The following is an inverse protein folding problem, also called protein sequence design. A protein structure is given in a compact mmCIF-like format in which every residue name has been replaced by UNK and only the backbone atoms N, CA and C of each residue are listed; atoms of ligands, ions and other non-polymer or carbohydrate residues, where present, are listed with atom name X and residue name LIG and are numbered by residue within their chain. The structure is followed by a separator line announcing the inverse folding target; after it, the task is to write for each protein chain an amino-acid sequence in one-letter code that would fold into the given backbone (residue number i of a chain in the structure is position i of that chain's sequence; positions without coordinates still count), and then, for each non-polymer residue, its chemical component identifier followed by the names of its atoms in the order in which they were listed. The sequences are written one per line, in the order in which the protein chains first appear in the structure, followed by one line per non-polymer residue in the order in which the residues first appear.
data_IF_235132786332
#
_entry.id   IF_235132786332
#
_cell.length_a   1.000
_cell.length_b   1.000
_cell.length_c   1.000
_cell.angle_alpha   90.00
_cell.angle_beta   90.00
_cell.angle_gamma   90.00
#
_symmetry.space_group_name_H-M   'P 1'
#
loop_
_entity.id
_entity.type
_entity.pdbx_description
1 polymer ?
#
# COMPACT_ATOMS: atom_id res chain seq x y z
N UNK A 1 -8.43 -15.95 12.49
CA UNK A 1 -8.13 -14.71 13.50
C UNK A 1 -7.54 -13.72 12.76
N UNK A 2 -8.42 -12.70 12.70
CA UNK A 2 -7.51 -11.24 11.95
C UNK A 2 -6.33 -10.61 12.91
N UNK A 3 -5.26 -10.18 11.85
CA UNK A 3 -4.40 -9.28 12.29
C UNK A 3 -4.58 -8.44 12.25
N UNK A 4 -3.80 -7.33 13.38
CA UNK A 4 -3.75 -5.66 13.64
C UNK A 4 -3.68 -5.09 12.11
N UNK A 5 -4.03 -4.23 12.47
CA UNK A 5 -4.52 -3.42 11.16
C UNK A 5 -5.42 -4.04 9.61
N UNK A 6 -5.65 -5.07 9.69
CA UNK A 6 -7.03 -5.78 9.02
C UNK A 6 -7.65 -5.25 8.47
N UNK A 7 -8.47 -4.61 7.67
CA UNK A 7 -9.42 -4.06 7.00
C UNK A 7 -10.67 -5.10 6.97
N UNK A 8 -11.54 -5.56 7.94
CA UNK A 8 -13.04 -5.83 7.96
C UNK A 8 -14.37 -5.13 6.99
N UNK A 9 -15.27 -6.29 6.71
CA UNK A 9 -16.46 -5.89 6.69
C UNK A 9 -17.66 -7.03 7.44
N UNK A 10 -18.50 -7.03 8.14
CA UNK A 10 -19.13 -7.70 8.33
C UNK A 10 -19.68 -8.52 7.35
N UNK A 11 -20.21 -9.33 7.82
CA UNK A 11 -20.56 -10.82 6.75
C UNK A 11 -21.59 -11.03 6.37
N UNK A 12 -22.22 -10.86 5.59
CA UNK A 12 -23.61 -11.14 4.56
C UNK A 12 -24.66 -11.55 5.51
N UNK A 13 -24.43 -12.76 6.28
CA UNK A 13 -25.24 -13.48 6.94
C UNK A 13 -24.95 -13.07 8.71
N UNK A 14 -24.11 -11.80 8.72
CA UNK A 14 -24.34 -11.51 10.12
C UNK A 14 -25.77 -11.14 10.19
N UNK A 15 -26.43 -11.76 10.86
CA UNK A 15 -28.22 -11.12 10.95
C UNK A 15 -28.26 -9.36 11.72
N UNK A 16 -29.28 -8.82 11.47
CA UNK A 16 -29.50 -7.55 11.63
C UNK A 16 -29.20 -7.39 13.15
N UNK A 17 -29.58 -8.25 13.75
CA UNK A 17 -29.30 -8.20 15.59
C UNK A 17 -27.68 -7.85 15.87
N UNK A 18 -26.76 -7.98 14.80
CA UNK A 18 -25.41 -7.85 15.70
C UNK A 18 -24.99 -6.54 14.84
N UNK A 19 -25.84 -5.60 15.05
CA UNK A 19 -25.86 -4.03 15.00
C UNK A 19 -24.73 -3.77 15.81
N UNK A 20 -23.23 -3.62 15.45
CA UNK A 20 -22.22 -2.75 16.09
C UNK A 20 -22.80 -1.34 16.41
N UNK A 21 -23.32 -1.20 17.55
CA UNK A 21 -23.36 0.55 17.68
C UNK A 21 -25.06 1.28 17.76
N UNK A 22 -26.32 0.16 17.37
CA UNK A 22 -27.62 0.49 16.82
C UNK A 22 -28.07 -0.15 15.23
N UNK A 23 -28.73 0.40 14.72
CA UNK A 23 -29.76 0.26 13.68
C UNK A 23 -28.65 0.49 12.61
N UNK A 24 -27.46 1.07 12.63
CA UNK A 24 -27.00 1.79 11.47
C UNK A 24 -25.66 0.67 11.19
N UNK A 25 -25.99 0.33 9.45
CA UNK A 25 -24.73 -0.47 8.92
C UNK A 25 -23.24 -0.19 9.23
N UNK A 26 -22.21 -0.92 9.94
CA UNK A 26 -21.35 -1.27 9.84
C UNK A 26 -21.07 -1.52 8.40
N UNK A 27 -20.19 -0.56 7.45
CA UNK A 27 -19.71 -0.91 6.16
C UNK A 27 -18.00 -1.45 6.22
N UNK A 28 -17.21 -0.60 6.98
CA UNK A 28 -16.10 -0.83 6.97
C UNK A 28 -14.95 -0.82 7.97
N UNK A 29 -14.16 -1.30 9.08
CA UNK A 29 -13.57 -1.02 10.05
C UNK A 29 -12.12 -1.57 9.45
N UNK A 30 -11.32 -1.52 10.66
CA UNK A 30 -10.08 -2.13 10.72
C UNK A 30 -9.50 -2.44 12.52
N UNK A 31 -9.09 -3.37 12.31
CA UNK A 31 -8.68 -4.06 13.44
C UNK A 31 -7.64 -3.42 14.09
N UNK A 32 -7.66 -3.21 15.20
CA UNK A 32 -6.64 -2.41 16.14
C UNK A 32 -5.80 -2.82 17.61
N UNK A 33 -6.53 -4.04 17.99
CA UNK A 33 -6.52 -4.70 18.89
C UNK A 33 -6.86 -6.07 18.90
N UNK A 34 -5.86 -7.11 19.14
CA UNK A 34 -6.31 -8.93 18.98
C UNK A 34 -6.65 -8.87 20.58
N UNK A 35 -7.02 -9.94 21.41
CA UNK A 35 -7.06 -10.59 22.38
C UNK A 35 -7.75 -12.04 22.57
N UNK A 36 -7.22 -12.29 23.80
CA UNK A 36 -8.23 -13.95 23.65
C UNK A 36 -9.63 -13.51 24.00
N UNK A 37 -10.87 -14.27 23.38
CA UNK A 37 -12.00 -13.86 23.59
C UNK A 37 -12.63 -14.56 25.12
N UNK A 38 -13.28 -13.06 25.35
CA UNK A 38 -13.58 -12.53 26.40
C UNK A 38 -14.82 -13.68 26.56
N UNK A 39 -15.66 -13.19 27.84
CA UNK A 39 -17.14 -13.65 28.57
C UNK A 39 -17.75 -13.47 27.75
N UNK A 40 -18.17 -12.24 27.06
CA UNK A 40 -19.30 -11.52 25.87
C UNK A 40 -18.58 -12.60 24.62
N UNK A 41 -17.61 -13.47 24.27
CA UNK A 41 -17.73 -14.17 23.09
C UNK A 41 -16.81 -12.73 22.16
N UNK A 42 -16.10 -11.52 22.72
CA UNK A 42 -15.41 -10.57 22.02
C UNK A 42 -13.89 -11.13 21.79
N UNK A 43 -13.09 -11.09 20.89
CA UNK A 43 -11.79 -11.08 20.75
C UNK A 43 -10.88 -9.99 19.76
N UNK A 44 -11.48 -8.95 19.40
CA UNK A 44 -11.33 -8.05 18.38
C UNK A 44 -11.01 -6.75 18.76
N UNK A 45 -10.47 -5.79 19.10
CA UNK A 45 -11.36 -4.22 18.90
C UNK A 45 -11.07 -3.51 17.49
N UNK A 46 -12.04 -2.89 16.74
CA UNK A 46 -12.26 -2.53 15.97
C UNK A 46 -12.28 -0.88 15.46
N UNK A 47 -12.02 0.09 14.88
CA UNK A 47 -12.09 1.25 14.77
C UNK A 47 -13.03 1.44 13.36
N UNK A 48 -14.19 1.90 13.54
CA UNK A 48 -14.84 2.35 12.30
C UNK A 48 -14.17 3.59 11.18
N UNK A 49 -14.52 2.76 10.14
CA UNK A 49 -14.05 3.24 8.82
C UNK A 49 -14.66 4.11 8.30
N UNK A 50 -15.80 3.32 8.16
CA UNK A 50 -17.49 3.94 7.24
C UNK A 50 -18.23 2.99 7.98
N UNK A 51 -18.97 3.68 8.25
CA UNK A 51 -20.43 3.72 8.88
C UNK A 51 -21.95 4.85 7.83
N UNK A 52 -23.08 3.58 7.74
CA UNK A 52 -23.79 5.13 7.66
C UNK A 52 -24.29 6.40 8.59
N UNK A 53 -24.08 5.85 9.93
CA UNK A 53 -24.01 7.19 11.04
C UNK A 53 -22.33 7.86 10.96
N UNK A 54 -21.79 8.57 10.11
CA UNK A 54 -21.14 9.43 10.04
C UNK A 54 -20.33 9.83 11.69
N UNK A 55 -21.20 9.57 12.49
CA UNK A 55 -20.96 10.29 13.88
C UNK A 55 -19.97 8.82 14.64
N UNK A 56 -19.89 7.59 13.98
CA UNK A 56 -19.67 6.52 14.19
C UNK A 56 -18.22 6.42 13.73
N UNK A 57 -17.93 7.17 12.83
CA UNK A 57 -16.63 7.15 12.04
C UNK A 57 -15.05 7.57 13.36
N UNK A 58 -14.21 6.94 13.65
CA UNK A 58 -12.99 6.97 14.48
C UNK A 58 -13.41 6.34 15.78
N UNK A 59 -14.46 6.03 16.14
CA UNK A 59 -14.89 5.03 17.15
C UNK A 59 -14.57 3.76 17.74
N UNK A 60 -14.17 3.07 18.71
CA UNK A 60 -13.51 1.86 18.58
C UNK A 60 -14.52 0.74 19.34
N UNK A 61 -14.41 -0.07 19.16
CA UNK A 61 -15.63 -1.24 19.62
C UNK A 61 -15.00 -2.78 19.95
N UNK A 62 -15.55 -3.24 20.73
CA UNK A 62 -14.79 -4.82 21.09
C UNK A 62 -15.80 -5.52 20.36
N UNK A 63 -15.62 -6.58 19.34
CA UNK A 63 -16.03 -7.24 18.39
C UNK A 63 -15.82 -8.70 18.88
N UNK A 64 -16.97 -10.00 18.05
CA UNK A 64 -16.31 -11.22 17.92
C UNK A 64 -15.82 -11.36 16.58
N UNK A 65 -15.03 -11.50 16.13
CA UNK A 65 -14.06 -11.71 14.78
C UNK A 65 -14.86 -13.14 13.93
N UNK A 66 -15.72 -13.84 14.79
CA UNK A 66 -16.40 -14.59 13.59
C UNK A 66 -18.16 -13.97 12.79
N UNK A 67 -18.44 -12.78 12.97
CA UNK A 67 -18.95 -12.10 12.29
C UNK A 67 -18.61 -10.97 11.43
N UNK A 68 -16.95 -11.34 10.63
CA UNK A 68 -16.61 -10.20 10.11
C UNK A 68 -15.75 -11.24 9.06
N UNK A 69 -15.16 -10.63 7.83
CA UNK A 69 -14.54 -11.29 6.92
C UNK A 69 -13.37 -10.15 6.75
N UNK A 70 -12.47 -10.52 5.87
CA UNK A 70 -11.31 -9.51 5.74
C UNK A 70 -12.09 -8.88 4.09
N UNK A 71 -11.98 -7.54 3.97
CA UNK A 71 -12.10 -7.02 2.71
C UNK A 71 -10.56 -7.35 2.21
N UNK A 72 -10.36 -7.65 0.93
CA UNK A 72 -9.69 -8.12 -0.16
C UNK A 72 -9.05 -6.68 -0.86
N UNK A 73 -7.44 -6.65 0.20
CA UNK A 73 -7.09 -5.33 -0.24
C UNK A 73 -6.66 -5.51 -1.60
N UNK A 74 -7.44 -5.09 -2.65
CA UNK A 74 -6.86 -4.89 -3.84
C UNK A 74 -5.75 -3.98 -4.48
N UNK A 75 -5.44 -3.23 -3.18
CA UNK A 75 -4.36 -2.20 -3.16
C UNK A 75 -3.62 -2.12 -2.31
N UNK A 76 -2.42 -2.28 -1.92
CA UNK A 76 -1.34 -1.62 -0.85
C UNK A 76 -0.24 -0.65 -1.00
N UNK A 77 0.02 -0.48 -0.37
CA UNK A 77 0.93 0.49 -0.08
C UNK A 77 2.23 -0.10 0.49
N UNK A 78 3.24 -0.28 -0.43
CA UNK A 78 4.68 -0.37 -0.40
C UNK A 78 5.47 0.07 -0.20
N UNK A 79 6.89 -0.03 0.12
CA UNK A 79 8.23 0.51 -0.43
C UNK A 79 8.46 0.17 -1.56
N UNK A 80 8.98 0.77 -2.44
CA UNK A 80 9.84 0.56 -3.98
C UNK A 80 10.52 1.83 -3.85
N UNK A 81 11.16 1.57 -5.78
CA UNK A 81 12.32 2.67 -6.42
C UNK A 81 12.02 2.77 -7.65
N UNK A 82 12.39 4.33 -7.76
CA UNK A 82 11.95 4.59 -9.09
C UNK A 82 13.05 5.77 -9.39
N UNK A 83 13.57 5.58 -10.26
CA UNK A 83 14.51 6.41 -11.36
C UNK A 83 13.54 7.62 -12.05
N UNK A 84 14.34 8.56 -11.93
CA UNK A 84 13.98 10.20 -12.63
C UNK A 84 14.94 10.82 -13.45
N UNK A 85 14.87 11.69 -14.37
CA UNK A 85 15.89 12.32 -14.78
C UNK A 85 16.90 13.73 -13.90
N UNK A 86 17.56 14.44 -14.30
CA UNK A 86 17.98 15.24 -13.10
C UNK A 86 17.07 16.12 -12.65
N UNK A 87 15.92 16.50 -13.47
CA UNK A 87 14.37 17.76 -12.79
C UNK A 87 13.36 16.91 -12.02
N UNK A 88 13.85 15.76 -12.01
CA UNK A 88 12.54 14.60 -11.44
C UNK A 88 11.49 14.55 -12.03
N UNK A 89 11.70 14.03 -13.54
CA UNK A 89 10.86 13.91 -14.50
C UNK A 89 10.95 12.47 -14.83
N UNK A 90 10.12 11.79 -15.08
CA UNK A 90 10.17 9.84 -15.92
C UNK A 90 8.76 10.14 -16.93
N UNK A 91 8.93 10.05 -18.14
CA UNK A 91 8.26 9.88 -19.12
C UNK A 91 7.22 11.27 -18.98
N UNK A 92 7.83 12.47 -19.00
CA UNK A 92 7.42 13.81 -19.30
C UNK A 92 6.37 13.98 -18.06
N UNK A 93 5.85 13.33 -17.17
CA UNK A 93 5.54 13.63 -16.17
C UNK A 93 6.77 14.12 -14.72
N UNK A 94 6.33 15.34 -13.74
CA UNK A 94 7.15 16.16 -13.17
C UNK A 94 6.54 15.58 -11.70
N UNK A 95 7.78 14.93 -11.05
CA UNK A 95 7.17 14.82 -9.50
C UNK A 95 7.71 15.97 -8.57
N UNK A 96 7.24 15.50 -7.37
CA UNK A 96 7.25 16.52 -6.20
C UNK A 96 7.62 15.40 -5.27
N UNK A 97 9.02 16.27 -3.82
CA UNK A 97 9.14 15.33 -3.13
C UNK A 97 7.85 15.41 -1.91
N UNK A 98 7.41 14.15 -1.52
CA UNK A 98 6.13 14.46 -0.02
C UNK A 98 4.98 14.30 -0.61
N UNK A 99 5.01 15.23 -2.09
CA UNK A 99 3.34 14.82 -2.66
C UNK A 99 3.16 13.72 -3.31
N UNK A 100 1.69 12.99 -2.80
CA UNK A 100 0.94 12.06 -3.56
C UNK A 100 0.32 12.65 -5.04
N UNK A 101 0.95 11.46 -5.99
CA UNK A 101 0.20 11.66 -6.70
C UNK A 101 0.26 10.19 -7.86
N UNK A 102 -1.25 10.80 -8.15
CA UNK A 102 -2.71 9.10 -8.56
C UNK A 102 -2.97 9.16 -9.82
N UNK A 103 -2.67 8.24 -10.51
CA UNK A 103 -3.17 8.12 -11.76
C UNK A 103 -4.80 7.65 -12.05
N UNK A 104 -5.53 8.11 -12.56
CA UNK A 104 -6.87 8.56 -12.41
C UNK A 104 -8.14 7.22 -13.44
N UNK A 105 -6.97 7.41 -13.92
CA UNK A 105 -7.56 5.88 -14.93
C UNK A 105 -7.40 4.24 -14.47
N UNK A 106 -7.21 3.27 -15.15
CA UNK A 106 -7.08 2.09 -14.79
C UNK A 106 -5.95 1.96 -14.73
N UNK A 107 -4.91 1.62 -14.20
CA UNK A 107 -3.38 0.84 -14.62
C UNK A 107 -2.72 -0.46 -15.09
N UNK A 108 -2.28 -0.42 -15.85
CA UNK A 108 -1.86 -1.60 -16.99
C UNK A 108 0.20 -2.03 -16.96
N UNK A 109 0.74 -2.60 -16.58
CA UNK A 109 2.35 -2.79 -16.82
C UNK A 109 2.48 -2.59 -18.17
N UNK A 110 3.81 -2.06 -18.50
CA UNK A 110 4.02 -1.38 -19.57
C UNK A 110 3.49 -0.69 -20.53
N UNK A 111 2.48 -0.06 -19.88
CA UNK A 111 1.50 1.39 -20.31
C UNK A 111 0.84 2.21 -19.59
N UNK A 112 -0.18 1.81 -18.85
CA UNK A 112 -0.64 3.24 -17.92
C UNK A 112 -0.28 2.81 -16.16
N UNK A 113 -0.02 4.10 -15.68
CA UNK A 113 0.47 3.64 -14.58
C UNK A 113 1.81 4.36 -13.86
N UNK A 114 2.49 4.41 -12.98
CA UNK A 114 3.43 4.79 -12.35
C UNK A 114 4.60 3.20 -12.31
N UNK A 115 5.27 2.95 -12.80
CA UNK A 115 6.03 2.23 -12.79
C UNK A 115 7.49 2.21 -11.90
N UNK A 116 7.37 1.66 -10.93
CA UNK A 116 8.19 1.55 -9.89
C UNK A 116 8.94 -0.09 -9.68
N UNK A 117 10.30 0.20 -8.74
CA UNK A 117 10.91 -1.44 -8.82
C UNK A 117 10.96 -1.68 -7.53
N UNK A 118 10.91 -2.74 -6.88
CA UNK A 118 10.93 -3.53 -5.79
C UNK A 118 12.21 -3.93 -5.35
N UNK A 119 13.35 -3.65 -6.15
CA UNK A 119 14.67 -3.89 -5.69
C UNK A 119 15.25 -2.95 -6.67
N UNK A 120 16.04 -2.13 -5.65
CA UNK A 120 17.10 -1.36 -6.16
C UNK A 120 18.32 -1.38 -7.50
N UNK A 121 18.77 -2.73 -7.52
CA UNK A 121 19.51 -3.14 -8.30
C UNK A 121 18.41 -3.30 -9.86
N UNK A 122 17.50 -3.84 -10.22
CA UNK A 122 16.60 -3.87 -10.61
C UNK A 122 16.02 -2.23 -11.27
N UNK A 123 15.98 -1.34 -10.46
CA UNK A 123 15.89 0.08 -10.49
C UNK A 123 17.16 0.70 -11.88
N UNK A 124 18.44 0.57 -10.82
CA UNK A 124 19.42 1.02 -11.58
C UNK A 124 19.26 0.67 -12.79
N UNK A 125 19.18 -0.66 -13.48
CA UNK A 125 19.02 -1.66 -14.68
C UNK A 125 18.20 -0.83 -15.40
N UNK A 126 17.31 -0.33 -14.93
CA UNK A 126 15.55 -0.12 -15.68
C UNK A 126 16.02 1.20 -16.19
N UNK A 127 16.32 2.36 -15.52
CA UNK A 127 16.32 3.94 -15.57
C UNK A 127 18.43 4.11 -16.13
N UNK A 128 18.86 2.79 -16.64
CA UNK A 128 20.52 3.72 -16.83
C UNK A 128 20.92 3.99 -16.14
N UNK A 129 21.70 3.78 -15.14
CA UNK A 129 23.07 4.04 -14.27
C UNK A 129 23.60 5.33 -14.61
N UNK A 130 22.98 6.63 -14.85
CA UNK A 130 23.67 7.47 -15.91
C UNK A 130 23.85 8.64 -14.69
N UNK A 131 25.35 9.17 -14.70
CA UNK A 131 24.99 10.75 -13.37
C UNK A 131 24.31 11.38 -13.47
N UNK A 132 23.13 11.49 -14.68
CA UNK A 132 22.20 12.84 -14.27
C UNK A 132 20.76 12.02 -14.35
N UNK A 133 20.70 10.92 -13.85
CA UNK A 133 19.20 10.19 -13.23
C UNK A 133 19.98 10.56 -12.03
N UNK A 134 18.25 10.54 -11.15
CA UNK A 134 18.31 10.35 -9.64
C UNK A 134 16.92 9.16 -8.99
N UNK A 135 17.68 8.73 -8.04
CA UNK A 135 16.72 7.38 -7.48
C UNK A 135 16.30 7.91 -6.45
N UNK A 136 15.08 7.10 -6.24
CA UNK A 136 14.30 7.66 -5.03
C UNK A 136 14.13 6.45 -4.65
N UNK A 137 13.58 6.56 -3.27
CA UNK A 137 12.78 5.68 -2.50
C UNK A 137 11.36 5.89 -2.44
N UNK A 138 10.46 5.46 -2.44
CA UNK A 138 9.01 5.72 -3.37
C UNK A 138 8.07 5.03 -2.41
N UNK A 139 7.40 5.66 -1.63
CA UNK A 139 6.03 4.92 -1.78
C UNK A 139 4.96 4.71 -2.42
N UNK A 140 4.19 3.65 -2.67
CA UNK A 140 3.85 2.77 -4.28
C UNK A 140 2.46 2.15 -3.74
N UNK A 141 1.04 2.69 -4.23
CA UNK A 141 -0.02 2.11 -4.01
C UNK A 141 0.34 0.70 -5.16
N UNK A 142 0.13 -0.28 -5.49
CA UNK A 142 0.09 -1.11 -5.83
C UNK A 142 -0.71 -2.55 -5.77
N UNK A 143 -1.29 -3.21 -7.06
CA UNK A 143 -1.87 -4.18 -6.50
C UNK A 143 -1.09 -5.11 -6.00
N UNK A 144 -2.45 -5.83 -4.75
CA UNK A 144 -1.86 -6.96 -3.43
C UNK A 144 -1.14 -8.13 -4.14
N UNK A 145 -1.90 -8.59 -5.28
CA UNK A 145 -1.80 -9.90 -5.82
C UNK A 145 -0.59 -9.67 -6.84
N UNK A 146 -0.48 -8.95 -7.73
CA UNK A 146 1.07 -8.74 -8.42
C UNK A 146 1.81 -8.05 -7.52
N UNK A 147 1.91 -7.65 -5.90
CA UNK A 147 3.10 -7.69 -5.15
C UNK A 147 2.91 -9.16 -4.58
N UNK A 148 2.31 -9.55 -4.32
CA UNK A 148 2.72 -11.56 -3.90
C UNK A 148 3.09 -12.54 -4.75
N UNK A 149 3.04 -11.97 -6.20
CA UNK A 149 3.28 -13.09 -6.86
C UNK A 149 4.05 -12.59 -7.93
N UNK A 150 4.77 -10.88 -7.93
CA UNK A 150 5.85 -10.98 -8.20
C UNK A 150 7.02 -11.72 -9.17
N UNK A 151 7.47 -11.82 -10.03
CA UNK A 151 8.56 -12.49 -10.50
C UNK A 151 9.85 -12.20 -9.43
N UNK A 152 10.49 -12.92 -9.02
CA UNK A 152 11.78 -12.46 -8.81
C UNK A 152 12.94 -11.73 -9.56
N UNK A 153 12.71 -12.48 -10.79
CA UNK A 153 14.01 -11.79 -11.72
C UNK A 153 13.16 -10.96 -12.78
N UNK A 154 11.59 -10.24 -12.48
CA UNK A 154 10.97 -9.08 -12.92
C UNK A 154 10.60 -8.25 -11.92
N UNK A 155 11.18 -7.30 -10.77
CA UNK A 155 10.67 -6.49 -10.10
C UNK A 155 10.09 -5.32 -10.01
N UNK A 156 9.44 -4.80 -11.44
CA UNK A 156 8.34 -3.76 -11.81
C UNK A 156 7.41 -4.28 -11.22
N UNK A 157 6.59 -3.30 -11.06
CA UNK A 157 5.41 -3.31 -10.78
C UNK A 157 4.83 -1.62 -11.14
N UNK A 158 3.70 -2.03 -11.58
CA UNK A 158 2.61 -0.60 -12.10
C UNK A 158 1.65 -0.28 -10.15
N UNK A 159 2.34 1.23 -9.88
CA UNK A 159 1.49 1.61 -9.15
C UNK A 159 0.13 2.78 -9.85
N UNK A 160 -0.73 2.69 -8.65
CA UNK A 160 -1.73 3.47 -8.95
C UNK A 160 -1.64 5.21 -8.22
N UNK A 161 -0.76 4.87 -7.71
CA UNK A 161 -0.27 5.94 -6.85
C UNK A 161 0.96 6.28 -6.54
N UNK A 162 1.83 7.10 -6.42
CA UNK A 162 3.22 7.01 -5.93
C UNK A 162 3.65 8.86 -5.11
N UNK A 163 4.19 8.18 -4.05
CA UNK A 163 4.84 9.77 -2.54
C UNK A 163 6.38 9.23 -2.88
N UNK A 164 7.04 10.33 -3.18
CA UNK A 164 8.42 10.08 -3.18
C UNK A 164 9.12 10.52 -2.12
N UNK A 165 9.69 9.68 -1.11
CA UNK A 165 10.01 9.50 0.37
C UNK A 165 11.12 10.51 0.72
N UNK A 166 12.59 9.44 -0.07
CA UNK A 166 13.79 10.33 0.36
C UNK A 166 14.50 9.81 -1.28
N UNK A 167 15.41 10.73 -1.75
CA UNK A 167 16.55 10.46 -2.68
C UNK A 167 17.64 9.48 -1.98
N UNK A 168 17.65 8.75 -2.79
CA UNK A 168 19.43 8.01 -2.95
C UNK A 168 20.10 8.58 -3.56
N UNK A 169 21.08 9.35 -2.31
CA UNK A 169 22.14 9.85 -2.69
C UNK A 169 23.25 9.41 -3.49
N UNK A 170 23.18 9.64 -4.54
CA UNK A 170 24.10 9.39 -6.05
C UNK A 170 25.46 10.17 -5.38
N UNK A 171 26.25 9.75 -4.44
CA UNK A 171 27.43 10.22 -4.53
C UNK A 171 28.41 9.14 -5.44
N UNK A 172 29.87 9.56 -6.33
CA UNK A 172 30.43 8.75 -6.70
C UNK A 172 30.55 7.04 -6.33
N UNK A 173 31.30 8.00 -4.54
CA UNK A 173 31.69 5.99 -4.24
C UNK A 173 30.40 5.23 -3.87
N UNK A 174 29.51 5.97 -3.89
CA UNK A 174 28.18 4.62 -3.10
C UNK A 174 27.60 4.52 -4.62
N UNK A 175 27.82 5.20 -5.95
CA UNK A 175 27.69 4.69 -7.56
C UNK A 175 28.48 3.41 -8.10
N UNK A 176 29.90 3.84 -7.35
CA UNK A 176 31.00 2.28 -7.39
C UNK A 176 31.00 1.57 -7.15
N UNK A 177 30.41 1.61 -5.58
CA UNK A 177 30.56 0.68 -4.73
C UNK A 177 28.87 -0.41 -5.37
N UNK A 178 27.94 0.21 -5.57
CA UNK A 178 26.87 -0.55 -6.18
C UNK A 178 27.15 -0.99 -7.54
N UNK A 179 28.21 -0.41 -8.26
CA UNK A 179 28.30 -1.18 -9.57
C UNK A 179 28.93 -2.00 -9.84
N UNK A 180 30.07 -2.31 -8.47
CA UNK A 180 31.01 -3.33 -7.94
C UNK A 180 30.69 -4.96 -7.37
N UNK A 181 29.65 -4.50 -6.87
CA UNK A 181 28.39 -5.37 -6.45
C UNK A 181 27.43 -5.82 -7.38
N UNK A 182 27.57 -5.43 -8.42
CA UNK A 182 26.63 -6.30 -9.61
C UNK A 182 27.29 -7.39 -10.77
N UNK A 183 28.78 -7.27 -10.68
CA UNK A 183 29.15 -8.08 -10.82
C UNK A 183 29.83 -10.17 -10.17
#
# INVERSE_FOLDING_TARGET
MFTINTIIRPLPTADEEYSVCGNSVLRKAKVVKTFARNSEGNNITIEIMEHADPSKVGKKYKVDDRYFEAVPQDWIWVTAYKGTDENMRCRGKQYVMGVEDTYGDKVALGSKGYHVCTDLQHCFKTYDYDFRNRFFVVEALVNAKDYQYRNPNNTTLVAKAIRFVNEITNDAATIEAKRNSMQ
#
